data_IF_264028425778
#
_entry.id   IF_264028425778
#
_cell.length_a   1.000
_cell.length_b   1.000
_cell.length_c   1.000
_cell.angle_alpha   90.00
_cell.angle_beta   90.00
_cell.angle_gamma   90.00
#
_symmetry.space_group_name_H-M   'P 1'
#
loop_
_entity.id
_entity.type
_entity.pdbx_description
1 polymer ?
#
# COMPACT_ATOMS: atom_id res chain seq x y z
N UNK A 1 5.35 -11.75 -16.11
CA UNK A 1 4.94 -12.55 -14.64
C UNK A 1 3.73 -11.59 -14.75
N UNK A 2 2.33 -11.85 -14.57
CA UNK A 2 0.90 -10.80 -14.13
C UNK A 2 1.16 -11.48 -12.61
N UNK A 3 1.52 -10.12 -12.13
CA UNK A 3 0.85 -10.23 -10.24
C UNK A 3 -0.65 -10.22 -10.15
N UNK A 4 -1.41 -11.31 -10.33
CA UNK A 4 -2.76 -11.50 -9.47
C UNK A 4 -2.39 -10.86 -7.99
N UNK A 5 -3.33 -9.96 -8.44
CA UNK A 5 -3.52 -9.17 -6.88
C UNK A 5 -4.34 -10.19 -6.14
N UNK A 6 -3.28 -10.27 -5.20
CA UNK A 6 -4.02 -11.24 -3.94
C UNK A 6 -4.42 -10.72 -3.05
N UNK A 7 -6.05 -10.66 -3.04
CA UNK A 7 -6.67 -10.00 -1.83
C UNK A 7 -6.31 -9.76 -0.51
N UNK A 8 -5.37 -9.50 -0.15
CA UNK A 8 -4.57 -9.43 0.65
C UNK A 8 -4.64 -8.45 1.61
N UNK A 9 -5.36 -8.41 2.65
CA UNK A 9 -6.57 -6.97 3.85
C UNK A 9 -5.09 -6.27 3.65
N UNK A 10 -5.34 -5.18 4.02
CA UNK A 10 -4.07 -3.90 4.23
C UNK A 10 -3.49 -4.14 6.11
N UNK A 11 -4.57 -4.74 6.36
CA UNK A 11 -4.17 -5.07 7.80
C UNK A 11 -2.83 -5.85 8.33
N UNK A 12 -2.57 -6.81 6.80
CA UNK A 12 -1.93 -8.06 6.99
C UNK A 12 -0.21 -7.53 6.10
N UNK A 13 0.67 -7.62 6.74
CA UNK A 13 1.98 -7.23 6.55
C UNK A 13 2.78 -8.99 6.32
N UNK A 14 2.70 -8.61 4.75
CA UNK A 14 3.83 -9.64 4.18
C UNK A 14 5.73 -8.97 3.96
N UNK A 15 6.38 -9.62 4.33
CA UNK A 15 7.80 -9.56 4.32
C UNK A 15 8.52 -10.55 3.95
N UNK A 16 9.04 -10.62 2.17
CA UNK A 16 10.01 -11.63 1.72
C UNK A 16 11.40 -11.34 1.85
N UNK A 17 11.98 -12.48 2.86
CA UNK A 17 13.51 -12.48 3.08
C UNK A 17 13.89 -13.57 1.70
N UNK A 18 14.68 -12.38 1.07
CA UNK A 18 15.38 -13.22 -0.24
C UNK A 18 16.70 -14.10 0.26
N UNK A 19 17.29 -13.65 0.78
CA UNK A 19 18.32 -14.44 2.19
C UNK A 19 17.84 -15.76 2.18
N UNK A 20 16.97 -15.92 2.78
CA UNK A 20 16.23 -17.30 3.79
C UNK A 20 15.53 -17.97 2.95
N UNK A 21 15.13 -17.10 1.75
CA UNK A 21 14.31 -17.51 0.40
C UNK A 21 12.67 -17.77 1.38
N UNK A 22 12.39 -17.06 2.59
CA UNK A 22 11.02 -16.90 3.41
C UNK A 22 10.13 -15.94 3.21
N UNK A 23 9.09 -16.33 3.42
CA UNK A 23 8.15 -15.64 3.15
C UNK A 23 7.11 -15.53 4.87
N UNK A 24 7.19 -14.14 5.72
CA UNK A 24 6.72 -13.95 6.54
C UNK A 24 5.38 -12.74 6.60
N UNK A 25 4.37 -13.80 7.06
CA UNK A 25 3.31 -12.84 7.17
C UNK A 25 3.20 -12.74 8.92
N UNK A 26 2.63 -11.57 9.03
CA UNK A 26 2.20 -10.74 10.18
C UNK A 26 0.84 -10.23 10.11
N UNK A 27 0.15 -10.81 11.04
CA UNK A 27 -1.51 -10.42 11.28
C UNK A 27 -1.63 -9.47 12.80
N UNK A 28 -0.44 -9.13 13.42
CA UNK A 28 -0.46 -8.63 14.79
C UNK A 28 -1.18 -7.53 14.87
N UNK A 29 -2.22 -6.86 15.64
CA UNK A 29 -2.61 -5.68 15.84
C UNK A 29 -1.39 -4.89 16.89
N UNK A 30 -1.52 -3.67 16.48
CA UNK A 30 -0.64 -2.48 17.29
C UNK A 30 0.77 -2.18 16.33
N UNK A 31 0.91 -2.52 15.34
CA UNK A 31 1.49 -1.48 14.72
C UNK A 31 1.64 -0.33 13.60
N UNK A 32 2.67 0.09 13.83
CA UNK A 32 2.57 2.16 13.09
C UNK A 32 2.36 1.29 12.28
N UNK A 33 1.73 1.94 11.07
CA UNK A 33 0.99 2.34 9.96
C UNK A 33 1.94 3.09 9.39
N UNK A 34 2.72 3.24 8.18
CA UNK A 34 3.35 4.19 7.56
C UNK A 34 2.92 4.42 5.85
N UNK A 35 2.14 4.95 5.27
CA UNK A 35 1.35 5.02 3.88
C UNK A 35 2.79 5.35 2.99
N UNK A 36 3.10 4.56 1.49
CA UNK A 36 4.05 4.85 1.19
C UNK A 36 3.67 4.78 -0.05
N UNK A 37 3.78 5.70 -1.16
CA UNK A 37 3.63 5.88 -2.96
C UNK A 37 4.50 4.38 -3.60
N UNK A 38 3.57 3.54 -3.91
CA UNK A 38 4.04 2.74 -4.82
C UNK A 38 5.06 3.27 -6.40
N UNK A 39 5.95 2.65 -6.32
CA UNK A 39 6.69 2.60 -7.57
C UNK A 39 6.95 1.39 -8.23
N UNK A 40 6.91 1.64 -9.90
CA UNK A 40 7.40 0.71 -10.62
C UNK A 40 8.46 1.13 -11.45
N UNK A 41 8.94 0.28 -12.26
CA UNK A 41 10.20 0.90 -12.91
C UNK A 41 10.77 2.35 -12.69
N UNK A 42 11.03 2.42 -11.33
CA UNK A 42 11.63 3.86 -10.95
C UNK A 42 10.93 5.45 -11.17
N UNK A 43 9.46 4.87 -11.53
CA UNK A 43 8.48 6.14 -11.33
C UNK A 43 7.16 5.53 -10.77
N UNK A 44 6.62 6.76 -9.94
CA UNK A 44 5.43 6.54 -9.24
C UNK A 44 4.37 5.97 -9.96
N UNK A 45 3.50 5.18 -9.81
CA UNK A 45 2.30 4.80 -10.42
C UNK A 45 1.10 6.16 -10.31
N UNK A 46 1.23 7.00 -9.10
CA UNK A 46 0.30 8.14 -8.98
C UNK A 46 0.62 9.19 -10.16
N UNK A 47 -0.27 9.48 -11.11
CA UNK A 47 0.24 10.96 -11.77
C UNK A 47 -0.63 12.12 -11.30
N UNK A 48 0.35 12.95 -12.00
CA UNK A 48 -0.60 14.32 -11.90
C UNK A 48 -2.38 14.38 -12.08
N UNK A 49 -2.96 14.01 -13.37
CA UNK A 49 -4.11 13.99 -13.52
C UNK A 49 -4.91 13.10 -11.71
N UNK A 50 -4.50 12.41 -11.38
CA UNK A 50 -4.93 11.02 -10.31
C UNK A 50 -4.89 12.17 -9.13
N UNK A 51 -3.88 13.25 -8.94
CA UNK A 51 -4.30 14.11 -7.61
C UNK A 51 -5.36 15.58 -8.10
N UNK A 52 -5.34 15.54 -9.44
CA UNK A 52 -6.19 16.83 -10.21
C UNK A 52 -7.73 16.07 -9.88
N UNK A 53 -8.24 15.02 -9.99
CA UNK A 53 -9.08 14.26 -9.78
C UNK A 53 -9.19 13.87 -8.45
N UNK A 54 -8.91 13.47 -7.15
CA UNK A 54 -8.75 14.16 -5.85
C UNK A 54 -9.08 15.27 -5.42
N UNK A 55 -8.58 16.14 -5.69
CA UNK A 55 -8.58 17.71 -5.51
C UNK A 55 -10.17 18.32 -5.74
N UNK A 56 -10.93 17.40 -7.22
CA UNK A 56 -11.83 17.99 -7.54
C UNK A 56 -13.01 17.74 -6.97
N UNK A 57 -13.02 16.28 -5.80
CA UNK A 57 -14.07 15.68 -5.97
C UNK A 57 -14.88 16.70 -4.61
N UNK A 58 -15.65 17.18 -4.28
CA UNK A 58 -16.56 17.88 -3.43
C UNK A 58 -17.47 17.68 -2.55
N UNK A 59 -17.72 15.66 -3.01
CA UNK A 59 -18.32 15.12 -1.95
C UNK A 59 -17.14 14.54 -0.60
N UNK A 60 -17.91 14.69 0.21
CA UNK A 60 -17.58 13.74 1.74
C UNK A 60 -16.16 12.89 1.70
N UNK A 61 -14.63 13.19 2.65
CA UNK A 61 -14.11 12.58 2.67
C UNK A 61 -13.57 10.60 2.52
N UNK A 62 -14.90 10.38 3.03
CA UNK A 62 -15.37 8.99 3.12
C UNK A 62 -15.04 8.66 1.57
N UNK A 63 -14.00 7.86 0.91
CA UNK A 63 -13.81 7.34 0.21
C UNK A 63 -11.95 7.57 -0.30
N UNK A 64 -11.97 9.16 -0.04
CA UNK A 64 -10.43 9.80 -1.34
C UNK A 64 -9.26 8.32 -0.60
N UNK A 65 -8.73 8.01 0.71
CA UNK A 65 -8.05 7.33 1.01
C UNK A 65 -8.66 5.74 0.28
N UNK A 66 -9.08 5.43 0.66
CA UNK A 66 -9.83 4.08 0.17
C UNK A 66 -9.33 4.03 -1.04
N UNK A 67 -9.66 4.82 -2.11
CA UNK A 67 -9.66 4.33 -3.32
C UNK A 67 -8.33 4.93 -3.74
N UNK A 68 -7.31 5.50 -3.02
CA UNK A 68 -6.02 5.51 -3.39
C UNK A 68 -5.46 3.69 -3.25
N UNK A 69 -5.92 3.76 -1.84
CA UNK A 69 -5.34 2.38 -1.37
C UNK A 69 -5.81 0.90 -2.56
N UNK A 70 -7.48 1.41 -3.07
CA UNK A 70 -7.51 0.43 -4.19
C UNK A 70 -7.15 0.21 -5.49
N UNK A 71 -7.02 1.28 -5.74
CA UNK A 71 -6.25 1.85 -6.71
C UNK A 71 -4.96 1.22 -6.78
N UNK A 72 -4.34 0.97 -5.95
CA UNK A 72 -2.64 0.70 -5.81
C UNK A 72 -2.03 1.44 -6.17
N UNK A 73 -2.24 3.02 -5.72
CA UNK A 73 -1.19 4.38 -5.79
C UNK A 73 -0.71 3.99 -4.06
N UNK A 74 -1.46 4.08 -3.23
CA UNK A 74 -0.36 3.80 -1.95
C UNK A 74 -0.67 2.50 -1.55
N UNK A 75 0.61 2.56 -0.49
CA UNK A 75 0.75 0.85 0.18
C UNK A 75 1.18 0.99 1.61
N UNK A 76 0.46 0.55 2.59
CA UNK A 76 1.23 0.65 4.08
C UNK A 76 2.19 -0.30 4.48
N UNK A 77 3.00 0.72 4.54
CA UNK A 77 4.31 -0.40 5.12
C UNK A 77 3.85 -0.36 7.16
N UNK A 78 4.12 -1.31 7.31
CA UNK A 78 3.98 -1.81 9.07
C UNK A 78 5.89 -2.35 9.13
N UNK A 79 6.31 -1.08 9.92
CA UNK A 79 8.16 -1.32 10.72
C UNK A 79 7.43 -2.99 11.17
N UNK A 80 8.77 -3.86 11.25
CA UNK A 80 9.09 -4.43 12.24
C UNK A 80 9.60 -3.90 13.17
N UNK A 81 8.82 -4.17 14.12
CA UNK A 81 9.30 -3.63 15.84
C UNK A 81 10.71 -4.35 15.58
N UNK A 82 11.61 -3.56 15.71
CA UNK A 82 13.39 -4.42 16.06
C UNK A 82 13.12 -4.70 17.64
N UNK A 83 12.83 -6.01 17.87
CA UNK A 83 13.15 -6.42 19.58
C UNK A 83 14.20 -6.74 19.28
#
# INVERSE_FOLDING_TARGET
MKSQQVDVNTEVGVVRDVGLREVRIYTDYGRCSRPLFIVDKQRLLIKKKDIHELQQRDSTEEGRWSDLVSKGFISTQRRKRLL
#
